data_IF_189386193612
#
_entry.id   IF_189386193612
#
_cell.length_a   1.000
_cell.length_b   1.000
_cell.length_c   1.000
_cell.angle_alpha   90.00
_cell.angle_beta   90.00
_cell.angle_gamma   90.00
#
_symmetry.space_group_name_H-M   'P 1'
#
loop_
_entity.id
_entity.type
_entity.pdbx_description
1 polymer ?
#
# COMPACT_ATOMS: atom_id res chain seq x y z
N UNK A 1 -9.89 14.96 -16.04
CA UNK A 1 -9.27 13.75 -17.09
C UNK A 1 -10.93 12.49 -16.65
N UNK A 2 -10.86 11.30 -17.71
CA UNK A 2 -12.02 10.01 -17.10
C UNK A 2 -10.97 9.34 -17.23
N UNK A 3 -11.36 7.79 -16.17
CA UNK A 3 -10.58 6.74 -17.33
C UNK A 3 -11.31 6.09 -17.58
N UNK A 4 -10.65 5.21 -18.41
CA UNK A 4 -11.30 3.57 -18.91
C UNK A 4 -11.82 3.11 -18.16
N UNK A 5 -13.46 2.01 -18.50
CA UNK A 5 -13.65 0.59 -17.74
C UNK A 5 -12.73 0.16 -17.36
N UNK A 6 -11.69 -0.31 -18.27
CA UNK A 6 -10.75 -1.11 -17.67
C UNK A 6 -9.89 -0.83 -16.73
N UNK A 7 -9.52 0.72 -16.39
CA UNK A 7 -8.57 1.48 -15.80
C UNK A 7 -9.34 1.11 -14.29
N UNK A 8 -10.80 1.70 -15.12
CA UNK A 8 -11.68 1.52 -13.47
C UNK A 8 -11.68 0.46 -12.58
N UNK A 9 -12.05 -0.67 -13.40
CA UNK A 9 -12.01 -1.73 -13.18
C UNK A 9 -10.78 -2.48 -12.31
N UNK A 10 -9.69 -2.44 -12.74
CA UNK A 10 -8.37 -2.50 -12.35
C UNK A 10 -8.34 -1.59 -10.48
N UNK A 11 -8.78 -0.19 -10.83
CA UNK A 11 -8.44 0.61 -9.82
C UNK A 11 -9.24 0.04 -8.51
N UNK A 12 -10.79 -0.68 -8.87
CA UNK A 12 -11.59 -0.99 -7.96
C UNK A 12 -11.04 -2.48 -7.51
N UNK A 13 -10.64 -3.61 -8.12
CA UNK A 13 -9.98 -4.61 -7.58
C UNK A 13 -8.82 -4.28 -6.99
N UNK A 14 -7.97 -3.54 -7.47
CA UNK A 14 -6.65 -3.32 -6.58
C UNK A 14 -7.05 -3.02 -5.34
N UNK A 15 -7.98 -1.99 -5.55
CA UNK A 15 -8.01 -1.05 -4.35
C UNK A 15 -8.92 -1.67 -3.07
N UNK A 16 -9.74 -2.50 -3.40
CA UNK A 16 -10.25 -3.69 -2.73
C UNK A 16 -9.02 -4.86 -1.69
N UNK A 17 -8.45 -4.90 -2.66
CA UNK A 17 -7.60 -6.11 -2.10
C UNK A 17 -6.37 -5.56 -0.94
N UNK A 18 -5.79 -4.02 -1.59
CA UNK A 18 -5.56 -3.06 -0.77
C UNK A 18 -6.34 -2.77 0.83
N UNK A 19 -6.97 -2.31 0.18
CA UNK A 19 -7.93 -2.34 1.77
C UNK A 19 -7.99 -3.39 2.78
N UNK A 20 -8.20 -4.51 2.40
CA UNK A 20 -8.71 -5.93 2.96
C UNK A 20 -7.17 -6.46 3.58
N UNK A 21 -6.10 -5.95 3.15
CA UNK A 21 -4.62 -6.09 3.77
C UNK A 21 -4.20 -4.88 4.82
N UNK A 22 -4.42 -3.65 4.10
CA UNK A 22 -4.26 -2.62 5.24
C UNK A 22 -4.76 -2.83 6.46
N UNK A 23 -6.40 -3.15 6.47
CA UNK A 23 -7.18 -3.28 7.24
C UNK A 23 -6.89 -4.43 8.65
N UNK A 24 -6.33 -5.51 7.83
CA UNK A 24 -5.43 -6.44 8.79
C UNK A 24 -4.27 -6.10 9.60
N UNK A 25 -3.41 -5.70 8.45
CA UNK A 25 -2.29 -5.31 9.41
C UNK A 25 -2.37 -4.44 10.02
N UNK A 26 -3.32 -3.12 9.84
CA UNK A 26 -3.95 -2.24 11.05
C UNK A 26 -4.33 -2.97 12.32
N UNK A 27 -5.20 -3.72 12.27
CA UNK A 27 -5.71 -4.92 13.30
C UNK A 27 -4.87 -5.68 14.06
N UNK A 28 -3.34 -5.62 13.66
CA UNK A 28 -1.95 -6.51 14.40
C UNK A 28 -1.59 -5.24 14.81
N UNK A 29 -1.12 -3.82 14.24
CA UNK A 29 -0.60 -3.14 14.48
C UNK A 29 -0.80 -2.57 16.19
N UNK A 30 -2.36 -2.32 15.87
CA UNK A 30 -3.30 -1.92 17.16
C UNK A 30 -3.60 -3.39 18.40
N UNK A 31 -3.04 -4.27 17.67
CA UNK A 31 -3.03 -5.33 19.12
C UNK A 31 -2.01 -5.91 20.21
N UNK A 32 -2.40 -6.09 21.40
CA UNK A 32 -1.73 -5.82 22.27
C UNK A 32 -0.37 -7.04 22.36
N UNK A 33 -0.14 -8.19 21.49
CA UNK A 33 0.84 -8.67 21.73
C UNK A 33 1.83 -8.08 20.22
N UNK A 34 1.61 -6.98 19.97
CA UNK A 34 2.38 -6.60 18.45
C UNK A 34 3.77 -5.36 18.97
N UNK A 35 3.75 -4.82 20.28
CA UNK A 35 5.00 -4.23 20.41
C UNK A 35 6.59 -4.81 19.89
N UNK A 36 6.43 -5.60 19.99
CA UNK A 36 7.78 -6.39 19.71
C UNK A 36 7.96 -6.66 18.08
N UNK A 37 6.88 -6.53 17.16
CA UNK A 37 6.89 -6.65 15.81
C UNK A 37 6.43 -5.49 15.08
N UNK A 38 6.36 -4.08 15.91
CA UNK A 38 5.72 -3.17 15.59
C UNK A 38 6.12 -2.64 14.14
N UNK A 39 7.57 -2.54 14.17
CA UNK A 39 7.99 -1.90 12.85
C UNK A 39 8.42 -2.56 11.92
N UNK A 40 8.03 -4.33 12.23
CA UNK A 40 7.78 -5.30 10.60
C UNK A 40 6.69 -5.17 10.34
N UNK A 41 5.86 -4.28 11.14
CA UNK A 41 4.10 -4.34 10.46
C UNK A 41 4.03 -2.85 10.05
N UNK A 42 4.54 -2.45 10.36
CA UNK A 42 3.97 -0.61 9.54
C UNK A 42 5.38 -0.91 8.23
N UNK A 43 6.15 -1.63 7.82
CA UNK A 43 7.36 -2.16 6.91
C UNK A 43 5.96 -3.52 5.66
N UNK A 44 5.44 -3.98 6.46
CA UNK A 44 4.57 -4.92 6.08
C UNK A 44 3.12 -3.80 5.37
N UNK A 45 2.91 -2.96 5.95
CA UNK A 45 1.90 -1.92 5.33
C UNK A 45 2.42 -0.83 4.64
N UNK A 46 3.83 -0.72 4.36
CA UNK A 46 4.67 0.22 3.27
C UNK A 46 4.47 -1.07 2.10
N UNK A 47 4.88 -1.83 2.05
CA UNK A 47 5.21 -2.74 0.82
C UNK A 47 3.38 -2.87 0.09
N UNK A 48 2.40 -3.42 1.17
CA UNK A 48 1.12 -3.16 0.65
C UNK A 48 0.69 -2.00 0.42
N UNK A 49 1.59 -0.99 0.48
CA UNK A 49 1.27 0.48 -0.22
C UNK A 49 2.19 0.65 -1.61
N UNK A 50 3.38 0.12 -1.45
CA UNK A 50 3.80 0.02 -2.61
C UNK A 50 3.20 -0.93 -4.14
N UNK A 51 2.67 -1.76 -3.82
CA UNK A 51 2.15 -3.04 -4.33
C UNK A 51 0.67 -2.44 -5.17
N UNK A 52 -0.01 -1.50 -4.41
CA UNK A 52 -0.84 -1.16 -4.41
C UNK A 52 -0.57 0.23 -5.79
N UNK A 53 0.03 0.94 -4.91
CA UNK A 53 0.43 2.12 -6.00
C UNK A 53 0.80 1.92 -7.47
N UNK A 54 1.84 0.61 -7.23
CA UNK A 54 2.38 0.09 -9.01
C UNK A 54 1.00 -0.78 -9.35
N UNK A 55 0.05 -1.49 -9.02
CA UNK A 55 -1.08 -1.75 -9.54
C UNK A 55 -1.93 -0.57 -10.55
N UNK A 56 -1.80 0.46 -9.74
CA UNK A 56 -3.32 1.60 -10.20
C UNK A 56 -1.92 2.24 -11.02
N UNK A 57 -0.70 2.45 -11.09
CA UNK A 57 0.31 3.11 -11.62
C UNK A 57 0.88 5.02 -11.25
N UNK A 58 0.07 4.49 -9.32
CA UNK A 58 0.59 5.65 -8.75
C UNK A 58 1.85 6.51 -9.19
N UNK A 59 2.86 5.36 -8.97
CA UNK A 59 4.39 5.75 -9.44
C UNK A 59 4.81 6.31 -10.56
N UNK A 60 4.25 6.43 -11.45
CA UNK A 60 4.33 6.86 -12.69
C UNK A 60 4.76 8.05 -12.61
N UNK A 61 5.97 8.76 -13.39
CA UNK A 61 6.71 10.04 -13.06
C UNK A 61 5.84 10.73 -14.22
N UNK A 62 5.32 9.95 -15.50
CA UNK A 62 4.79 11.02 -16.38
C UNK A 62 3.34 11.09 -16.12
N UNK A 63 2.71 10.84 -15.22
CA UNK A 63 1.34 11.25 -15.10
C UNK A 63 0.95 12.21 -14.68
N UNK A 64 0.75 13.20 -15.07
CA UNK A 64 0.05 14.48 -14.83
C UNK A 64 -1.16 14.44 -13.63
N UNK A 65 -0.69 16.19 -12.66
CA UNK A 65 -1.54 16.42 -11.34
C UNK A 65 -2.93 15.74 -11.63
N UNK A 66 -3.63 15.70 -12.78
CA UNK A 66 -5.23 15.94 -13.00
C UNK A 66 -5.41 14.26 -13.00
N UNK A 67 -4.14 13.73 -13.44
CA UNK A 67 -4.12 12.17 -13.28
C UNK A 67 -4.72 11.46 -12.10
N UNK A 68 -3.83 12.42 -10.96
CA UNK A 68 -3.80 11.67 -9.63
C UNK A 68 -4.18 12.23 -9.31
N UNK A 69 -5.22 13.21 -9.39
CA UNK A 69 -6.06 13.71 -8.39
C UNK A 69 -7.44 12.83 -9.17
N UNK A 70 -7.24 12.68 -10.21
CA UNK A 70 -8.64 11.40 -10.49
C UNK A 70 -8.63 10.68 -10.33
N UNK A 71 -7.39 9.46 -9.72
CA UNK A 71 -6.90 8.53 -9.51
C UNK A 71 -7.06 8.53 -7.63
N UNK A 72 -7.06 9.45 -6.93
CA UNK A 72 -6.77 9.46 -5.66
C UNK A 72 -8.36 10.14 -5.56
N UNK A 73 -9.48 10.26 -6.26
CA UNK A 73 -10.83 10.27 -6.50
C UNK A 73 -11.53 8.98 -6.53
N UNK A 74 -11.01 8.05 -7.42
CA UNK A 74 -11.05 7.12 -7.60
C UNK A 74 -11.21 5.81 -6.78
N UNK A 75 -9.74 6.00 -6.01
CA UNK A 75 -9.31 5.25 -4.97
C UNK A 75 -10.08 5.20 -3.35
N UNK A 76 -10.56 6.43 -2.97
CA UNK A 76 -11.67 7.09 -2.07
C UNK A 76 -12.80 6.49 -2.05
N UNK A 77 -13.18 6.19 -3.05
CA UNK A 77 -14.63 5.28 -3.29
C UNK A 77 -14.61 4.11 -2.94
N UNK A 78 -13.67 3.32 -3.46
CA UNK A 78 -13.24 1.76 -2.47
C UNK A 78 -12.90 1.67 -1.29
N UNK A 79 -11.92 2.63 -0.79
CA UNK A 79 -11.18 2.87 0.32
C UNK A 79 -11.50 3.89 0.57
N UNK A 80 -12.47 4.77 1.48
CA UNK A 80 -12.98 5.82 1.72
C UNK A 80 -12.54 5.90 3.30
N UNK A 81 -12.19 5.09 3.85
CA UNK A 81 -11.67 5.20 5.29
C UNK A 81 -10.31 5.18 5.62
N UNK A 82 -9.64 5.45 4.08
CA UNK A 82 -8.05 5.22 4.47
C UNK A 82 -7.15 6.10 5.26
N UNK A 83 -6.16 5.94 5.96
CA UNK A 83 -5.05 7.04 6.52
C UNK A 83 -3.97 7.58 5.50
N UNK A 84 -4.30 8.39 4.23
CA UNK A 84 -3.78 8.51 3.62
C UNK A 84 -2.23 9.36 4.29
N UNK A 85 -2.39 9.92 5.01
CA UNK A 85 -1.20 10.41 5.66
C UNK A 85 -0.33 9.55 6.42
N UNK A 86 -1.12 8.84 7.12
CA UNK A 86 -0.29 7.39 7.79
C UNK A 86 0.72 6.53 7.28
N UNK A 87 0.02 6.53 5.56
CA UNK A 87 0.70 5.69 4.97
C UNK A 87 1.36 5.78 4.34
N UNK A 88 1.29 6.83 3.69
CA UNK A 88 2.22 7.96 3.45
C UNK A 88 3.90 8.26 4.17
N UNK A 89 3.27 8.57 5.19
CA UNK A 89 3.81 8.72 6.14
C UNK A 89 5.02 7.69 6.09
N UNK A 90 4.90 6.23 6.61
CA UNK A 90 5.30 5.14 6.04
C UNK A 90 6.32 5.49 5.26
N UNK A 91 5.79 5.54 3.90
CA UNK A 91 6.40 5.82 2.94
C UNK A 91 8.07 6.39 3.13
N UNK A 92 7.86 7.71 3.41
CA UNK A 92 8.67 9.28 3.66
C UNK A 92 9.76 8.44 5.05
N UNK A 93 9.57 7.42 5.64
CA UNK A 93 10.33 7.54 6.68
C UNK A 93 11.43 6.66 6.37
N UNK A 94 11.38 5.63 4.98
CA UNK A 94 12.03 4.92 4.57
C UNK A 94 13.52 5.49 3.97
N UNK A 95 14.90 4.57 4.75
CA UNK A 95 16.22 5.37 4.09
C UNK A 95 16.26 4.58 2.68
N UNK A 96 17.00 4.79 1.93
CA UNK A 96 17.11 5.13 0.09
C UNK A 96 17.39 3.79 -0.24
N UNK A 97 17.95 2.58 0.87
CA UNK A 97 18.29 1.38 0.68
C UNK A 97 17.35 0.74 0.63
N UNK A 98 16.60 0.71 1.57
CA UNK A 98 15.46 0.01 2.13
C UNK A 98 14.13 0.22 0.84
N UNK A 99 13.83 1.32 0.80
CA UNK A 99 13.06 1.99 -0.53
C UNK A 99 13.70 1.29 -1.97
N UNK A 100 14.44 2.06 -2.15
CA UNK A 100 15.07 0.57 -3.49
C UNK A 100 14.86 -0.44 -3.55
N UNK A 101 15.31 -1.42 -2.25
CA UNK A 101 14.67 -2.87 -2.38
C UNK A 101 13.24 -3.44 -2.23
N UNK A 102 12.27 -2.39 -1.42
CA UNK A 102 11.04 -2.43 -1.58
C UNK A 102 10.35 -2.31 -3.02
N UNK A 103 10.77 -1.31 -3.38
CA UNK A 103 10.41 -1.03 -5.32
C UNK A 103 10.88 -1.62 -5.78
N UNK A 104 12.01 -2.65 -5.61
CA UNK A 104 12.63 -3.63 -6.53
C UNK A 104 12.02 -4.68 -6.27
N UNK A 105 11.45 -5.50 -5.38
CA UNK A 105 10.77 -6.51 -5.29
C UNK A 105 9.75 -6.51 -3.90
N UNK A 106 8.98 -6.02 -4.36
CA UNK A 106 7.84 -5.96 -3.14
C UNK A 106 7.42 -7.04 -2.45
N UNK A 107 6.75 -7.92 -3.58
CA UNK A 107 6.42 -9.34 -3.07
C UNK A 107 7.49 -10.56 -2.40
N UNK A 108 8.31 -10.30 -3.04
CA UNK A 108 9.93 -11.07 -2.03
C UNK A 108 9.44 -10.57 -0.37
N UNK A 109 9.67 -9.22 -0.88
CA UNK A 109 9.81 -8.96 0.83
C UNK A 109 8.60 -8.77 1.51
N UNK A 110 7.26 -8.53 1.09
CA UNK A 110 6.40 -9.07 1.79
C UNK A 110 6.66 -10.58 2.49
N UNK A 111 6.72 -11.62 1.37
CA UNK A 111 6.91 -13.13 1.76
C UNK A 111 7.72 -13.23 2.76
N UNK A 112 8.58 -12.66 2.68
CA UNK A 112 9.92 -12.63 3.88
C UNK A 112 9.43 -12.15 5.18
N UNK A 113 8.74 -10.61 5.24
CA UNK A 113 8.12 -10.30 6.56
C UNK A 113 7.00 -11.07 6.71
N UNK A 114 6.47 -11.35 6.19
CA UNK A 114 4.93 -12.62 6.95
C UNK A 114 5.32 -13.48 7.30
N UNK A 115 6.38 -14.05 6.34
CA UNK A 115 7.38 -15.91 7.12
C UNK A 115 7.87 -15.28 8.53
N UNK A 116 8.92 -14.07 8.91
CA UNK A 116 9.26 -13.57 10.09
C UNK A 116 8.10 -13.38 11.28
N UNK A 117 6.72 -12.98 10.52
CA UNK A 117 5.82 -12.33 11.54
C UNK A 117 5.17 -13.70 12.18
N UNK A 118 4.99 -14.56 11.12
CA UNK A 118 4.46 -15.97 11.66
C UNK A 118 2.83 -16.05 10.90
N UNK A 119 2.75 -14.98 10.31
CA UNK A 119 1.44 -14.50 9.77
C UNK A 119 0.88 -14.87 8.06
N UNK A 120 -0.27 -14.51 7.64
CA UNK A 120 -0.42 -15.26 6.37
C UNK A 120 -1.86 -13.75 5.99
N UNK A 121 -1.51 -13.58 4.79
CA UNK A 121 -1.97 -12.15 4.06
C UNK A 121 -2.64 -12.65 2.34
#
# INVERSE_FOLDING_TARGET
MSFSPEQLQNIKASTEIYRNEVNRINEWINSPDSDDKLDDLYLLRTIATIEHGKRIGLFDESNSDEFLEALAHEVSKYFPEKDDEELFDDLAILDDDLHNRLFSSPEKEKNILLKRLGLTL
#
